data_IF_834176067642
#
_entry.id   IF_834176067642
#
_cell.length_a   1.000
_cell.length_b   1.000
_cell.length_c   1.000
_cell.angle_alpha   90.00
_cell.angle_beta   90.00
_cell.angle_gamma   90.00
#
_symmetry.space_group_name_H-M   'P 1'
#
loop_
_entity.id
_entity.type
_entity.pdbx_description
1 polymer ?
#
# COMPACT_ATOMS: atom_id res chain seq x y z
N UNK A 1 19.03 10.04 1.96
CA UNK A 1 18.58 10.42 3.23
C UNK A 1 18.14 9.13 2.66
N UNK A 2 17.67 7.94 3.98
CA UNK A 2 16.32 7.08 3.99
C UNK A 2 15.89 7.26 4.95
N UNK A 3 14.79 5.97 4.69
CA UNK A 3 13.66 5.83 5.69
C UNK A 3 13.69 4.89 6.23
N UNK A 4 13.54 4.22 8.09
CA UNK A 4 13.32 3.05 8.21
C UNK A 4 11.91 2.59 8.51
N UNK A 5 11.82 0.69 7.99
CA UNK A 5 10.12 1.06 8.34
C UNK A 5 10.25 -0.80 8.77
N UNK A 6 9.47 -0.93 9.70
CA UNK A 6 9.45 -2.22 10.25
C UNK A 6 8.11 -3.02 10.05
N UNK A 7 8.73 -4.13 9.48
CA UNK A 7 7.73 -4.87 8.54
C UNK A 7 7.59 -6.02 9.51
N UNK A 8 7.56 -6.26 10.78
CA UNK A 8 7.50 -7.32 12.23
C UNK A 8 5.82 -8.06 11.92
N UNK A 9 5.15 -6.60 11.71
CA UNK A 9 3.53 -6.89 11.38
C UNK A 9 3.52 -7.77 10.51
N UNK A 10 4.22 -7.90 9.61
CA UNK A 10 3.72 -8.66 7.96
C UNK A 10 4.78 -10.07 8.12
N UNK A 11 5.41 -10.39 9.37
CA UNK A 11 6.09 -11.81 9.79
C UNK A 11 7.96 -10.69 8.80
N UNK A 12 7.76 -9.72 8.52
CA UNK A 12 9.19 -9.33 7.58
C UNK A 12 10.22 -8.84 8.92
N UNK A 13 11.39 -8.31 8.07
CA UNK A 13 12.44 -7.48 8.90
C UNK A 13 11.99 -6.21 9.09
N UNK A 14 13.35 -5.32 9.37
CA UNK A 14 13.42 -3.77 9.13
C UNK A 14 13.99 -3.56 8.17
N UNK A 15 13.45 -2.71 7.35
CA UNK A 15 14.41 -2.21 6.34
C UNK A 15 14.62 -0.84 6.31
N UNK A 16 15.19 0.10 5.53
CA UNK A 16 15.88 0.83 5.63
C UNK A 16 15.80 1.44 3.78
N UNK A 17 14.70 1.99 3.56
CA UNK A 17 14.51 2.27 2.17
C UNK A 17 15.02 4.23 1.65
N UNK A 18 15.77 4.16 1.09
CA UNK A 18 16.32 5.41 0.23
C UNK A 18 15.56 6.06 -0.34
N UNK A 19 14.99 7.34 -0.01
CA UNK A 19 14.03 8.51 -0.58
C UNK A 19 14.94 8.90 -2.24
N UNK A 20 14.87 8.12 -3.16
CA UNK A 20 15.46 8.65 -3.81
C UNK A 20 14.74 8.99 -4.88
N UNK A 21 14.72 10.10 -5.95
CA UNK A 21 13.84 10.46 -7.18
C UNK A 21 12.63 9.15 -7.79
N UNK A 22 13.40 7.80 -7.84
CA UNK A 22 13.07 6.52 -8.67
C UNK A 22 11.65 6.24 -7.41
N UNK A 23 12.03 6.32 -6.37
CA UNK A 23 11.50 6.04 -5.15
C UNK A 23 10.45 6.51 -4.58
N UNK A 24 9.90 8.18 -4.47
CA UNK A 24 9.57 8.66 -4.77
C UNK A 24 8.17 9.04 -5.89
N UNK A 25 8.76 8.74 -7.29
CA UNK A 25 7.90 8.29 -7.92
C UNK A 25 7.34 7.17 -8.36
N UNK A 26 7.82 6.30 -7.22
CA UNK A 26 7.47 4.51 -7.18
C UNK A 26 5.87 5.17 -6.27
N UNK A 27 6.46 5.59 -5.22
CA UNK A 27 5.17 5.75 -4.11
C UNK A 27 4.35 6.72 -4.49
N UNK A 28 4.01 7.75 -5.61
CA UNK A 28 3.05 8.54 -6.03
C UNK A 28 2.55 8.01 -7.06
N UNK A 29 2.86 7.02 -7.92
CA UNK A 29 2.14 6.13 -8.88
C UNK A 29 1.49 5.25 -7.85
N UNK A 30 1.58 4.58 -6.93
CA UNK A 30 1.28 3.76 -6.02
C UNK A 30 0.23 4.16 -5.09
N UNK A 31 0.46 5.49 -4.34
CA UNK A 31 -1.04 6.13 -4.10
C UNK A 31 -1.99 6.36 -5.16
N UNK A 32 -1.41 7.02 -6.27
CA UNK A 32 -2.62 7.33 -7.58
C UNK A 32 -3.95 5.70 -8.05
N UNK A 33 -2.97 5.09 -7.90
CA UNK A 33 -3.41 3.80 -8.41
C UNK A 33 -4.51 3.03 -7.31
N UNK A 34 -3.87 3.29 -5.99
CA UNK A 34 -4.74 2.86 -4.61
C UNK A 34 -5.97 3.87 -4.51
N UNK A 35 -5.93 5.35 -4.88
CA UNK A 35 -7.30 5.99 -4.90
C UNK A 35 -7.79 5.86 -5.85
N UNK A 36 -7.38 5.53 -6.88
CA UNK A 36 -8.44 5.12 -8.43
C UNK A 36 -9.18 3.67 -7.88
N UNK A 37 -8.61 2.50 -7.50
CA UNK A 37 -9.54 1.64 -6.79
C UNK A 37 -10.21 1.56 -5.59
N UNK A 38 -9.83 2.83 -4.45
CA UNK A 38 -10.71 3.07 -3.69
C UNK A 38 -11.65 3.63 -3.97
N UNK A 39 -11.98 4.86 -4.86
CA UNK A 39 -12.99 5.42 -5.39
C UNK A 39 -13.77 4.19 -6.51
N UNK A 40 -13.32 3.01 -7.03
CA UNK A 40 -14.17 2.39 -7.80
C UNK A 40 -14.78 1.50 -6.37
N UNK A 41 -14.04 0.95 -5.29
CA UNK A 41 -14.83 0.33 -4.63
C UNK A 41 -15.92 1.11 -3.56
N UNK A 42 -16.11 2.52 -3.49
CA UNK A 42 -16.62 3.26 -3.39
C UNK A 42 -17.86 3.70 -4.02
N UNK A 43 -17.76 3.59 -5.05
CA UNK A 43 -18.75 4.18 -6.50
C UNK A 43 -19.76 3.42 -6.70
N UNK A 44 -19.92 1.97 -5.66
CA UNK A 44 -20.74 1.38 -6.04
C UNK A 44 -22.12 1.60 -4.88
N UNK A 45 -23.00 1.62 -6.13
CA UNK A 45 -25.02 2.10 -5.84
C UNK A 45 -26.05 1.59 -5.65
N UNK A 46 -25.89 0.07 -6.05
CA UNK A 46 -26.78 -0.93 -5.89
C UNK A 46 -26.41 -2.06 -5.42
N UNK A 47 -27.58 -2.86 -4.63
CA UNK A 47 -26.67 -4.31 -4.79
C UNK A 47 -27.27 -5.46 -5.37
N UNK A 48 -26.45 -4.99 -6.76
CA UNK A 48 -27.13 -5.48 -7.86
C UNK A 48 -25.48 -6.65 -8.29
N UNK A 49 -26.14 -7.58 -8.46
CA UNK A 49 -24.36 -8.83 -8.40
C UNK A 49 -23.08 -8.33 -9.31
N UNK A 50 -23.50 -7.65 -10.44
CA UNK A 50 -22.42 -6.69 -10.94
C UNK A 50 -22.07 -5.86 -10.28
N UNK A 51 -22.36 -4.90 -9.79
CA UNK A 51 -22.19 -4.07 -9.01
C UNK A 51 -21.16 -5.40 -7.72
N UNK A 52 -21.60 -5.26 -7.17
CA UNK A 52 -21.01 -6.54 -6.35
C UNK A 52 -19.89 -6.89 -6.51
N UNK A 53 -19.93 -7.40 -7.72
CA UNK A 53 -18.53 -8.22 -8.51
C UNK A 53 -17.23 -7.01 -9.11
N UNK A 54 -17.84 -6.06 -8.87
CA UNK A 54 -17.02 -5.15 -9.79
C UNK A 54 -16.31 -4.51 -8.21
N UNK A 55 -16.98 -4.42 -6.80
CA UNK A 55 -16.17 -4.21 -5.99
C UNK A 55 -15.44 -5.34 -5.89
N UNK A 56 -15.36 -6.13 -5.37
CA UNK A 56 -14.64 -7.38 -5.61
C UNK A 56 -13.39 -7.45 -5.98
N UNK A 57 -13.67 -7.35 -7.23
CA UNK A 57 -12.29 -7.28 -8.54
C UNK A 57 -11.61 -6.38 -8.00
N UNK A 58 -12.29 -5.00 -7.85
CA UNK A 58 -11.30 -3.49 -7.46
C UNK A 58 -10.72 -3.89 -5.91
N UNK A 59 -11.29 -4.58 -4.77
CA UNK A 59 -10.54 -4.65 -3.92
C UNK A 59 -9.69 -5.63 -4.23
N UNK A 60 -9.46 -7.03 -4.92
CA UNK A 60 -8.51 -7.77 -5.22
C UNK A 60 -7.43 -7.08 -5.97
N UNK A 61 -7.74 -6.34 -6.50
CA UNK A 61 -6.99 -5.66 -7.52
C UNK A 61 -5.87 -4.56 -6.48
N UNK A 62 -6.47 -3.64 -5.42
CA UNK A 62 -6.11 -3.66 -4.61
C UNK A 62 -4.95 -3.97 -3.72
N UNK A 63 -5.01 -5.19 -3.32
CA UNK A 63 -4.15 -5.92 -2.47
C UNK A 63 -3.21 -6.67 -3.63
N UNK A 64 -3.56 -6.92 -4.65
CA UNK A 64 -2.15 -6.84 -5.53
C UNK A 64 -1.56 -5.93 -6.23
N UNK A 65 -1.74 -4.70 -5.61
CA UNK A 65 -1.18 -3.75 -6.25
C UNK A 65 -0.30 -3.22 -5.03
N UNK A 66 -0.81 -3.76 -3.62
CA UNK A 66 -0.18 -3.00 -2.55
C UNK A 66 1.24 -3.97 -2.69
N UNK A 67 0.43 -5.68 -3.03
CA UNK A 67 2.00 -6.53 -2.33
C UNK A 67 3.18 -6.32 -4.11
N UNK A 68 2.96 -6.14 -5.09
CA UNK A 68 3.61 -5.42 -5.93
C UNK A 68 4.09 -4.35 -5.69
N UNK A 69 3.42 -3.17 -4.72
CA UNK A 69 4.41 -1.89 -4.65
C UNK A 69 5.37 -2.80 -3.55
N UNK A 70 5.58 -3.46 -2.54
CA UNK A 70 6.18 -3.16 -1.44
C UNK A 70 7.52 -4.44 -1.99
N UNK A 71 6.54 -5.90 -2.78
CA UNK A 71 7.99 -6.26 -3.63
C UNK A 71 8.98 -5.62 -4.20
N UNK A 72 8.61 -4.44 -4.67
CA UNK A 72 9.50 -3.59 -5.82
C UNK A 72 10.31 -2.52 -5.22
N UNK A 73 9.65 -2.05 -3.89
CA UNK A 73 9.94 -0.88 -2.85
C UNK A 73 10.74 -1.71 -1.92
N UNK A 74 10.49 -2.51 -1.37
CA UNK A 74 11.62 -3.50 -0.40
C UNK A 74 12.33 -4.25 -1.16
N UNK A 75 12.60 -5.12 -1.94
CA UNK A 75 13.20 -5.53 -2.87
C UNK A 75 13.07 -7.33 -2.73
N UNK A 76 11.55 -7.41 -2.22
CA UNK A 76 11.02 -8.81 -1.49
C UNK A 76 11.75 -9.86 -2.04
N UNK A 77 12.02 -11.04 -1.68
CA UNK A 77 11.83 -12.13 -2.41
C UNK A 77 10.90 -12.69 -2.28
N UNK A 78 10.68 -13.77 -3.14
CA UNK A 78 9.35 -14.90 -3.15
C UNK A 78 8.74 -15.24 -2.10
N UNK A 79 9.44 -15.64 -1.28
CA UNK A 79 9.57 -16.14 0.23
C UNK A 79 8.91 -15.20 1.43
N UNK A 80 9.25 -13.81 0.93
CA UNK A 80 8.82 -12.34 1.97
C UNK A 80 7.39 -12.11 1.05
N UNK A 81 7.17 -12.62 -0.25
CA UNK A 81 5.93 -12.07 -0.88
C UNK A 81 4.42 -12.57 -0.31
N UNK A 82 5.02 -14.16 0.06
CA UNK A 82 4.27 -15.21 0.40
C UNK A 82 4.10 -14.74 1.95
N UNK A 83 4.66 -14.69 2.90
CA UNK A 83 4.33 -13.82 4.27
C UNK A 83 3.24 -12.76 3.73
N UNK A 84 3.56 -11.60 2.75
CA UNK A 84 2.53 -10.74 2.60
C UNK A 84 1.05 -11.31 2.16
N UNK A 85 1.33 -11.98 1.48
CA UNK A 85 -0.04 -12.71 0.88
C UNK A 85 -1.01 -13.34 2.48
N UNK A 86 -0.37 -13.71 2.93
CA UNK A 86 -0.60 -14.74 4.54
C UNK A 86 -0.85 -13.67 5.67
N UNK A 87 -0.20 -12.12 5.40
CA UNK A 87 -0.90 -11.92 6.37
C UNK A 87 -2.13 -10.93 6.20
N UNK A 88 -2.24 -10.32 7.54
CA UNK A 88 -4.02 -9.81 7.65
C UNK A 88 -4.07 -8.17 6.31
N UNK A 89 -4.73 -8.35 5.63
CA UNK A 89 -4.82 -6.99 4.53
C UNK A 89 -5.08 -5.65 5.12
N UNK A 90 -5.11 -5.63 6.22
CA UNK A 90 -5.37 -4.51 6.95
C UNK A 90 -3.97 -3.82 7.31
N UNK A 91 -3.23 -4.93 7.74
CA UNK A 91 -2.08 -4.87 8.47
C UNK A 91 -1.04 -4.55 7.33
N UNK A 92 -1.40 -5.02 5.87
CA UNK A 92 -0.34 -4.36 4.54
C UNK A 92 -0.87 -3.38 4.44
N UNK A 93 -2.04 -3.10 4.38
CA UNK A 93 -2.54 -1.71 3.59
C UNK A 93 -2.14 -0.34 5.12
N UNK A 94 -1.88 -0.43 6.39
CA UNK A 94 -1.20 0.36 7.01
C UNK A 94 -0.17 0.21 6.79
N UNK A 95 0.71 -0.75 6.62
CA UNK A 95 2.38 -0.66 6.62
C UNK A 95 2.40 -0.08 5.39
N UNK A 96 2.09 -0.41 3.75
CA UNK A 96 1.89 0.55 2.44
C UNK A 96 1.71 2.04 2.69
N UNK A 97 0.82 2.24 3.98
CA UNK A 97 0.37 3.84 3.89
C UNK A 97 1.59 4.79 4.69
N UNK A 98 2.23 3.72 6.04
CA UNK A 98 3.30 4.22 6.86
C UNK A 98 4.44 4.45 5.78
N UNK A 99 4.71 3.48 5.20
CA UNK A 99 6.11 3.55 4.01
C UNK A 99 6.16 4.64 3.10
N UNK A 100 4.61 4.74 2.51
CA UNK A 100 4.98 5.55 1.49
C UNK A 100 4.84 7.41 2.32
N UNK A 101 4.53 7.60 3.79
CA UNK A 101 4.52 8.57 4.34
C UNK A 101 5.79 8.94 4.99
N UNK A 102 5.85 8.02 5.31
CA UNK A 102 7.62 8.08 5.53
C UNK A 102 8.91 8.43 4.24
N UNK A 103 8.70 7.68 3.32
CA UNK A 103 9.58 8.18 1.85
C UNK A 103 8.83 9.43 1.39
N UNK A 104 7.52 10.16 1.17
CA UNK A 104 7.17 11.29 0.73
C UNK A 104 7.49 12.24 1.85
N UNK A 105 7.66 11.85 3.20
CA UNK A 105 7.97 13.27 4.13
C UNK A 105 6.52 13.91 4.17
N UNK A 106 5.50 13.01 4.17
CA UNK A 106 3.91 13.77 4.55
C UNK A 106 4.21 13.41 5.77
N UNK A 107 4.37 14.44 7.08
CA UNK A 107 4.33 15.30 7.93
C UNK A 107 2.75 14.41 8.39
N UNK A 108 2.89 13.11 9.35
CA UNK A 108 1.42 12.95 10.18
C UNK A 108 1.23 14.19 11.07
N UNK A 109 2.22 14.61 11.68
CA UNK A 109 2.32 16.21 12.40
C UNK A 109 1.22 17.35 12.40
N UNK A 110 0.65 17.38 10.96
CA UNK A 110 0.55 18.53 10.80
C UNK A 110 -1.62 18.92 10.48
N UNK A 111 -1.98 18.12 10.64
CA UNK A 111 -3.75 17.06 10.83
C UNK A 111 -3.91 17.60 12.21
N UNK A 112 -3.81 19.23 12.84
CA UNK A 112 -4.30 19.50 13.84
C UNK A 112 -4.03 21.22 13.57
N UNK A 113 -5.10 21.45 12.89
CA UNK A 113 -5.39 23.31 12.88
C UNK A 113 -7.05 23.31 12.26
N UNK A 114 -7.57 23.39 12.92
CA UNK A 114 -9.13 23.47 12.67
C UNK A 114 -9.58 24.22 13.60
#
# INVERSE_FOLDING_TARGET
MSVKINGKKLHLTTFEVETTVKNVRACLKAQKTFAELSIAINKVKDDDDQSILDVLTAQENLLDEEEKFLKKILHLSDAQVDKIEDSDPGDVSEFVTDLIGKILQVDDSKSDNA
#
